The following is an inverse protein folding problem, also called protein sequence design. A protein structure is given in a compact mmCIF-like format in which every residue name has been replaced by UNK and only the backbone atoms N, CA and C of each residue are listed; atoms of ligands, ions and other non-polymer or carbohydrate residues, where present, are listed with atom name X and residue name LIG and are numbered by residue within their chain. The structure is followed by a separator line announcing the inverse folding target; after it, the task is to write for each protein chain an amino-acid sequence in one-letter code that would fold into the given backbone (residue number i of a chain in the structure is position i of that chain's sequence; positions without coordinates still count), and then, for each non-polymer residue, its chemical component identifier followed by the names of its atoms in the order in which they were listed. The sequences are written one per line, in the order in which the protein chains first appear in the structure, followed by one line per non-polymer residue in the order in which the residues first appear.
data_IF_442176616342
#
_entry.id   IF_442176616342
#
_cell.length_a   1.000
_cell.length_b   1.000
_cell.length_c   1.000
_cell.angle_alpha   90.00
_cell.angle_beta   90.00
_cell.angle_gamma   90.00
#
_symmetry.space_group_name_H-M   'P 1'
#
loop_
_entity.id
_entity.type
_entity.pdbx_description
1 polymer ?
#
# COMPACT_ATOMS: atom_id res chain seq x y z
N UNK A 1 -9.19 14.70 -33.35
CA UNK A 1 -9.87 13.73 -32.39
C UNK A 1 -9.28 13.68 -31.03
N UNK A 2 -8.45 13.78 -30.76
CA UNK A 2 -7.75 13.80 -29.76
C UNK A 2 -7.59 15.44 -28.51
N UNK A 3 -8.17 16.53 -29.26
CA UNK A 3 -8.32 17.86 -28.77
C UNK A 3 -9.51 18.00 -27.96
N UNK A 4 -10.49 17.22 -27.78
CA UNK A 4 -11.42 16.76 -27.24
C UNK A 4 -11.42 16.52 -25.96
N UNK A 5 -10.57 15.81 -25.31
CA UNK A 5 -10.03 14.74 -24.07
C UNK A 5 -9.50 15.94 -23.34
N UNK A 6 -10.33 15.55 -21.74
CA UNK A 6 -9.83 16.77 -21.19
C UNK A 6 -9.50 16.10 -20.03
N UNK A 7 -9.50 14.79 -19.73
CA UNK A 7 -8.75 13.78 -18.81
C UNK A 7 -7.65 12.38 -19.54
N UNK A 8 -7.00 12.38 -18.95
CA UNK A 8 -6.41 10.83 -19.10
C UNK A 8 -5.74 10.64 -18.16
N UNK A 9 -6.24 9.23 -17.35
CA UNK A 9 -5.75 8.77 -16.19
C UNK A 9 -5.24 7.57 -17.10
N UNK A 10 -3.85 7.43 -16.47
CA UNK A 10 -2.36 6.64 -17.00
C UNK A 10 -1.99 6.14 -15.60
N UNK A 11 -1.34 5.16 -15.50
CA UNK A 11 -0.16 4.16 -14.62
C UNK A 11 0.40 5.13 -14.46
N UNK A 12 1.27 5.23 -13.64
CA UNK A 12 2.68 6.03 -12.83
C UNK A 12 3.87 5.43 -13.92
N UNK A 13 3.88 5.37 -15.06
CA UNK A 13 4.57 5.04 -15.84
C UNK A 13 5.37 6.43 -16.72
N UNK A 14 6.19 7.03 -16.43
CA UNK A 14 7.08 7.76 -16.74
C UNK A 14 6.94 8.39 -18.46
N UNK A 15 7.33 7.17 -18.86
CA UNK A 15 6.87 7.32 -20.50
C UNK A 15 5.51 7.47 -20.80
N UNK A 16 4.32 7.01 -20.46
CA UNK A 16 3.08 7.10 -21.01
C UNK A 16 2.83 8.54 -20.33
N UNK A 17 3.27 9.37 -19.25
CA UNK A 17 3.13 10.87 -19.19
C UNK A 17 3.72 11.89 -20.26
N UNK A 18 4.49 11.74 -20.60
CA UNK A 18 5.45 12.22 -21.54
C UNK A 18 4.87 11.65 -22.96
N UNK A 19 4.27 10.86 -23.28
CA UNK A 19 3.53 10.75 -24.58
C UNK A 19 1.95 11.39 -24.97
N UNK A 20 1.66 10.90 -23.30
CA UNK A 20 0.48 12.06 -22.82
C UNK A 20 0.31 13.52 -23.25
N UNK A 21 1.38 14.10 -22.55
CA UNK A 21 2.01 15.77 -23.29
C UNK A 21 2.29 15.54 -24.67
N UNK A 22 2.70 14.79 -25.59
CA UNK A 22 3.06 15.33 -26.48
C UNK A 22 2.02 15.23 -27.59
N UNK A 23 1.30 13.48 -27.44
CA UNK A 23 0.07 13.52 -28.21
C UNK A 23 -1.68 14.47 -27.86
N UNK A 24 -1.45 14.74 -26.32
CA UNK A 24 -2.50 15.16 -25.95
C UNK A 24 -2.23 16.67 -24.62
N UNK A 25 -1.59 17.56 -25.36
CA UNK A 25 -1.11 18.72 -24.59
C UNK A 25 -2.33 19.62 -23.61
N UNK A 26 -3.36 19.48 -24.10
CA UNK A 26 -4.27 19.83 -23.36
C UNK A 26 -4.86 19.29 -22.31
N UNK A 27 -5.00 17.52 -22.16
CA UNK A 27 -5.29 16.70 -21.28
C UNK A 27 -4.31 16.50 -19.78
N UNK A 28 -5.56 16.54 -18.75
CA UNK A 28 -5.03 16.50 -17.44
C UNK A 28 -4.53 15.19 -17.47
N UNK A 29 -3.54 15.09 -16.80
CA UNK A 29 -2.97 13.86 -16.87
C UNK A 29 -2.86 13.09 -14.86
N UNK A 30 -4.17 12.51 -14.88
CA UNK A 30 -4.37 12.10 -13.86
C UNK A 30 -3.49 10.60 -13.38
N UNK A 31 -3.00 10.41 -12.42
CA UNK A 31 -2.53 9.40 -11.71
C UNK A 31 -3.56 8.06 -11.35
N UNK A 32 -3.27 6.88 -11.85
CA UNK A 32 -4.39 6.07 -11.47
C UNK A 32 -3.93 5.20 -10.30
N UNK A 33 -5.13 5.60 -9.44
CA UNK A 33 -5.17 5.11 -8.13
C UNK A 33 -5.47 4.02 -7.93
N UNK A 34 -5.74 2.75 -8.85
CA UNK A 34 -5.82 1.45 -8.97
C UNK A 34 -4.67 0.89 -8.90
N UNK A 35 -3.48 1.28 -9.73
CA UNK A 35 -2.38 0.79 -10.16
C UNK A 35 -0.83 1.08 -8.70
N UNK A 36 -1.49 2.68 -8.07
CA UNK A 36 -0.53 2.54 -7.11
C UNK A 36 -1.30 1.78 -5.76
N UNK A 37 -2.53 1.99 -5.47
CA UNK A 37 -3.08 0.95 -4.44
C UNK A 37 -2.45 -0.59 -4.59
N UNK A 38 -2.85 -1.01 -5.64
CA UNK A 38 -2.00 -2.66 -6.18
C UNK A 38 -0.92 -2.48 -6.15
N UNK A 39 -0.10 -1.71 -5.95
CA UNK A 39 1.59 -1.46 -5.69
C UNK A 39 2.14 -2.25 -4.12
N UNK A 40 1.16 -0.61 -3.56
CA UNK A 40 1.01 -0.73 -2.10
C UNK A 40 0.51 -1.50 -1.27
N UNK A 41 -0.36 -2.77 -1.21
CA UNK A 41 -1.08 -3.64 -1.46
C UNK A 41 -0.13 -4.93 -1.87
N UNK A 42 0.83 -5.04 -2.69
CA UNK A 42 1.81 -5.60 -3.50
C UNK A 42 3.19 -6.21 -2.35
N UNK A 43 3.51 -4.73 -2.30
CA UNK A 43 4.82 -4.42 -1.26
C UNK A 43 4.32 -4.91 0.32
N UNK A 44 2.87 -4.62 0.60
CA UNK A 44 2.43 -5.24 1.64
C UNK A 44 2.73 -6.69 2.20
N UNK A 45 2.19 -7.28 1.17
CA UNK A 45 2.26 -8.76 0.94
C UNK A 45 3.44 -9.16 0.96
N UNK A 46 4.58 -8.78 0.32
CA UNK A 46 5.85 -9.06 0.77
C UNK A 46 6.25 -9.15 1.66
N UNK A 47 6.14 -8.30 2.33
CA UNK A 47 6.75 -7.83 3.85
C UNK A 47 6.23 -9.05 4.49
N UNK A 48 4.79 -9.40 4.96
CA UNK A 48 4.22 -10.92 5.26
C UNK A 48 4.81 -11.63 4.77
N UNK A 49 5.26 -11.96 3.98
CA UNK A 49 5.99 -13.43 3.40
C UNK A 49 7.29 -13.36 4.18
N UNK A 50 7.64 -11.97 4.06
CA UNK A 50 9.28 -12.14 4.65
C UNK A 50 9.27 -12.14 6.36
N UNK A 51 8.28 -11.94 6.92
CA UNK A 51 7.89 -11.88 8.45
C UNK A 51 8.00 -13.55 8.42
N UNK A 52 7.14 -14.49 7.52
CA UNK A 52 6.36 -15.81 7.69
C UNK A 52 7.73 -16.06 7.55
N UNK A 53 9.09 -15.99 6.98
CA UNK A 53 10.14 -16.91 6.53
C UNK A 53 10.90 -16.34 7.90
N UNK A 54 11.10 -15.05 7.91
CA UNK A 54 11.90 -14.99 9.51
C UNK A 54 11.40 -15.60 10.44
N UNK A 55 9.92 -16.03 10.96
CA UNK A 55 9.79 -16.78 11.95
C UNK A 55 9.92 -18.09 12.01
N UNK A 56 9.60 -18.73 10.54
CA UNK A 56 10.50 -19.98 10.29
C UNK A 56 11.70 -19.98 10.16
N UNK A 57 12.56 -19.55 9.85
CA UNK A 57 13.94 -19.40 9.98
C UNK A 57 14.48 -19.45 11.75
N UNK A 58 13.87 -19.25 12.62
CA UNK A 58 14.40 -18.71 13.75
C UNK A 58 14.72 -20.93 14.37
N UNK A 59 15.34 -20.70 15.03
CA UNK A 59 16.16 -22.10 15.40
C UNK A 59 16.25 -22.94 16.69
N UNK A 60 15.93 -21.43 17.68
CA UNK A 60 15.95 -21.78 19.20
C UNK A 60 14.76 -23.01 19.40
N UNK A 61 15.10 -23.59 19.99
CA UNK A 61 13.93 -24.91 20.49
C UNK A 61 13.27 -24.35 21.49
N UNK A 62 14.14 -23.26 22.63
CA UNK A 62 13.35 -23.45 23.93
C UNK A 62 12.07 -21.84 23.18
N UNK A 63 11.95 -21.42 22.38
CA UNK A 63 10.92 -20.62 21.74
C UNK A 63 9.71 -21.26 21.00
N UNK A 64 9.95 -22.35 21.07
CA UNK A 64 9.25 -23.13 19.88
C UNK A 64 7.97 -22.60 20.17
N UNK A 65 7.36 -22.79 21.39
CA UNK A 65 5.73 -22.27 21.36
C UNK A 65 5.61 -21.27 20.72
N UNK A 66 6.39 -19.86 20.99
CA UNK A 66 6.34 -18.55 20.71
C UNK A 66 6.38 -18.21 19.07
N UNK A 67 7.21 -19.28 18.42
CA UNK A 67 7.30 -19.70 16.93
C UNK A 67 6.20 -20.21 16.47
N UNK A 68 4.95 -21.05 17.25
CA UNK A 68 4.24 -21.54 16.66
C UNK A 68 2.80 -20.39 16.44
N UNK A 69 2.92 -19.77 17.90
CA UNK A 69 1.66 -18.35 18.11
C UNK A 69 2.21 -17.87 16.84
N UNK A 70 3.06 -17.20 16.94
CA UNK A 70 3.92 -15.93 15.89
C UNK A 70 3.13 -16.70 14.38
N UNK A 71 3.41 -18.01 13.87
CA UNK A 71 2.98 -18.59 12.37
C UNK A 71 1.50 -18.59 12.27
N UNK A 72 0.68 -18.57 13.79
CA UNK A 72 -0.82 -19.26 13.47
C UNK A 72 -1.20 -17.38 13.14
N UNK A 73 -0.34 -16.57 14.12
CA UNK A 73 -0.93 -15.59 13.60
C UNK A 73 -1.12 -14.48 12.24
N UNK A 74 -0.31 -15.04 11.41
CA UNK A 74 0.53 -15.30 10.16
C UNK A 74 -0.60 -15.99 9.00
N UNK A 75 -1.26 -17.06 9.78
CA UNK A 75 -1.62 -18.44 9.00
C UNK A 75 -2.96 -17.45 8.45
N UNK A 76 -3.32 -17.55 7.18
CA UNK A 76 -4.23 -17.16 6.08
C UNK A 76 -4.63 -15.50 6.71
N UNK A 77 -3.65 -14.87 6.97
CA UNK A 77 -3.76 -13.53 7.31
C UNK A 77 -3.63 -12.79 6.17
N UNK A 78 -3.68 -13.17 5.06
CA UNK A 78 -3.73 -12.29 4.02
C UNK A 78 -4.78 -10.99 3.54
N UNK A 79 -5.77 -11.28 3.66
CA UNK A 79 -7.17 -10.68 3.09
C UNK A 79 -7.44 -9.64 4.23
N UNK A 80 -6.79 -10.33 5.96
CA UNK A 80 -6.93 -9.06 7.16
C UNK A 80 -6.26 -8.05 7.16
N UNK A 81 -5.09 -8.02 6.32
CA UNK A 81 -4.12 -7.23 5.90
C UNK A 81 -4.49 -6.45 4.68
N UNK A 82 -4.69 -6.79 3.83
CA UNK A 82 -5.02 -6.16 2.14
C UNK A 82 -6.06 -5.80 1.86
N UNK A 83 -7.47 -5.97 2.38
CA UNK A 83 -8.72 -5.71 2.43
C UNK A 83 -8.70 -4.34 3.30
N UNK A 84 -9.62 -3.11 2.65
CA UNK A 84 -9.72 -2.14 3.19
C UNK A 84 -10.12 -2.18 4.83
N UNK A 85 -10.28 -1.27 5.95
CA UNK A 85 -10.67 -1.88 6.87
C UNK A 85 -11.91 -1.68 6.83
N UNK A 86 -13.05 -1.02 6.37
CA UNK A 86 -13.89 -0.50 6.12
C UNK A 86 -14.71 -1.77 6.60
N UNK A 87 -14.35 -2.71 5.10
CA UNK A 87 -14.49 -4.17 3.95
C UNK A 87 -14.24 -5.33 4.89
N UNK A 88 -13.46 -5.08 6.20
CA UNK A 88 -13.31 -6.99 7.24
C UNK A 88 -14.17 -7.10 8.20
N UNK A 89 -14.26 -8.58 7.83
CA UNK A 89 -15.02 -9.31 8.34
C UNK A 89 -15.03 -9.19 9.99
N UNK A 90 -15.74 -9.29 10.73
CA UNK A 90 -15.18 -9.20 12.86
C UNK A 90 -14.21 -10.17 12.78
N UNK A 91 -14.18 -11.63 12.11
CA UNK A 91 -13.12 -12.31 11.85
C UNK A 91 -11.58 -11.68 11.53
N UNK A 92 -12.06 -11.40 10.56
CA UNK A 92 -10.95 -10.51 10.22
C UNK A 92 -9.85 -9.49 10.95
N UNK A 93 -10.80 -8.56 11.18
CA UNK A 93 -10.43 -7.61 12.14
C UNK A 93 -9.94 -8.14 13.65
N UNK A 94 -10.14 -9.19 14.47
CA UNK A 94 -9.42 -10.02 15.20
C UNK A 94 -8.37 -10.40 15.14
N UNK A 95 -8.67 -10.88 13.19
CA UNK A 95 -6.92 -11.28 12.76
C UNK A 95 -6.23 -9.88 12.77
N UNK A 96 -6.66 -8.99 12.01
CA UNK A 96 -5.89 -7.92 12.02
C UNK A 96 -4.97 -7.39 13.22
N UNK A 97 -5.75 -6.88 14.41
CA UNK A 97 -5.61 -6.88 15.57
C UNK A 97 -4.28 -7.81 16.15
N UNK A 98 -4.19 -8.81 16.20
CA UNK A 98 -3.27 -10.55 16.48
C UNK A 98 -2.08 -9.62 15.52
N UNK A 99 -2.39 -9.71 14.32
CA UNK A 99 -1.08 -9.25 13.68
C UNK A 99 -0.45 -7.95 14.42
N UNK A 100 -1.40 -6.74 13.97
CA UNK A 100 -0.57 -5.61 14.60
C UNK A 100 0.33 -5.52 16.03
N UNK A 101 -0.60 -6.29 16.82
CA UNK A 101 0.29 -6.95 17.81
C UNK A 101 1.59 -7.49 17.98
N UNK A 102 0.89 -8.52 17.11
CA UNK A 102 2.91 -9.14 16.79
C UNK A 102 3.95 -8.93 15.90
N UNK A 103 3.70 -8.18 15.18
CA UNK A 103 4.39 -7.47 14.22
C UNK A 103 4.41 -6.31 13.65
N UNK A 104 5.17 -5.31 14.44
CA UNK A 104 5.14 -4.29 14.49
C UNK A 104 5.47 -3.18 12.99
N UNK A 105 6.05 -3.88 12.51
CA UNK A 105 6.52 -3.50 10.76
C UNK A 105 4.78 -3.57 9.85
N UNK A 106 4.60 -4.85 10.16
CA UNK A 106 3.13 -5.00 9.51
C UNK A 106 2.04 -4.05 9.98
N UNK A 107 1.88 -3.85 10.38
CA UNK A 107 0.98 -3.00 11.80
C UNK A 107 1.40 -1.19 10.95
N UNK A 108 2.93 -1.01 10.88
CA UNK A 108 3.16 0.48 10.65
C UNK A 108 2.51 0.77 9.03
N UNK A 109 3.15 -0.70 8.02
CA UNK A 109 2.51 -0.42 7.00
C UNK A 109 0.73 -0.59 6.52
N UNK A 110 0.11 -1.28 7.52
CA UNK A 110 -1.04 -1.46 7.39
C UNK A 110 -1.39 -0.28 7.36
N UNK A 111 -1.42 0.36 8.40
CA UNK A 111 -1.60 1.76 8.99
C UNK A 111 -1.56 3.34 7.59
N UNK A 112 -0.39 2.75 7.10
CA UNK A 112 0.06 3.86 5.90
C UNK A 112 -0.59 3.70 5.22
N UNK A 113 -0.87 2.42 4.57
CA UNK A 113 -1.82 1.76 2.90
C UNK A 113 -3.04 2.66 3.72
N UNK A 114 -4.16 2.24 4.62
CA UNK A 114 -5.34 3.14 5.41
C UNK A 114 -4.69 4.66 4.60
N UNK A 115 -4.27 5.15 5.80
CA UNK A 115 -3.80 6.75 5.15
C UNK A 115 -3.85 6.96 3.80
N UNK A 116 -2.80 6.24 2.97
CA UNK A 116 -2.85 6.53 1.30
C UNK A 116 -4.37 6.52 0.95
N UNK A 117 -4.83 5.58 1.49
CA UNK A 117 -6.43 5.19 0.85
C UNK A 117 -6.97 6.52 1.17
N UNK A 118 -6.83 6.82 2.27
CA UNK A 118 -7.88 7.97 3.04
C UNK A 118 -7.66 9.08 2.11
N UNK A 119 -6.13 9.45 1.72
CA UNK A 119 -6.21 10.84 0.91
C UNK A 119 -6.87 10.86 -0.10
N UNK A 120 -7.25 9.99 -0.72
CA UNK A 120 -8.16 9.83 -1.91
C UNK A 120 -9.33 9.75 -1.97
N UNK A 121 -10.01 9.17 -1.02
CA UNK A 121 -11.27 9.24 0.18
C UNK A 121 -11.95 10.82 0.44
N UNK A 122 -10.94 11.07 1.22
CA UNK A 122 -11.24 12.43 1.35
C UNK A 122 -10.87 14.09 0.65
N UNK A 123 -9.56 13.82 -0.09
CA UNK A 123 -9.39 15.33 -1.33
C UNK A 123 -10.88 15.54 -1.36
N UNK A 124 -10.97 16.90 -1.73
CA UNK A 124 -11.71 17.64 -2.20
C UNK A 124 -11.29 18.56 -3.23
N UNK A 125 -9.95 19.00 -2.96
CA UNK A 125 -9.00 19.77 -4.11
C UNK A 125 -7.83 18.94 -4.58
N UNK A 126 -6.96 19.33 -5.84
CA UNK A 126 -6.15 18.50 -6.02
C UNK A 126 -4.66 19.26 -5.02
N UNK A 127 -4.41 20.33 -4.16
CA UNK A 127 -3.39 21.14 -3.78
C UNK A 127 -3.52 20.49 -2.78
N UNK A 128 -4.36 20.25 -1.74
CA UNK A 128 -4.55 19.47 -0.61
C UNK A 128 -4.13 18.35 -0.92
N UNK A 129 -4.74 17.14 -1.70
CA UNK A 129 -4.34 15.94 -2.29
C UNK A 129 -3.05 15.69 -2.38
N UNK A 130 -2.16 16.47 -3.23
CA UNK A 130 -0.58 16.94 -3.35
C UNK A 130 0.08 16.74 -2.26
N UNK A 131 -0.17 17.63 -1.10
CA UNK A 131 0.23 18.07 -0.13
C UNK A 131 0.15 16.80 1.04
N UNK A 132 -1.13 16.53 0.80
CA UNK A 132 -1.13 14.64 2.24
C UNK A 132 -0.48 13.60 1.51
N UNK A 133 -0.09 13.16 0.13
CA UNK A 133 0.96 12.63 -0.43
C UNK A 133 2.17 13.04 -0.37
N UNK A 134 2.71 14.10 -0.34
CA UNK A 134 3.60 14.57 -0.04
C UNK A 134 4.20 14.14 0.83
N UNK A 135 3.42 14.83 2.25
CA UNK A 135 3.77 14.08 3.58
C UNK A 135 3.55 12.48 3.76
N UNK A 136 2.70 12.09 2.91
CA UNK A 136 2.59 10.41 3.11
C UNK A 136 3.97 9.88 2.95
N UNK A 137 4.54 10.39 1.51
CA UNK A 137 5.88 10.17 1.06
C UNK A 137 6.98 10.17 2.17
N UNK A 138 7.10 11.31 2.77
CA UNK A 138 8.00 11.60 3.91
C UNK A 138 7.78 10.62 4.74
N UNK A 139 6.45 9.91 5.58
CA UNK A 139 6.12 9.13 6.38
C UNK A 139 6.67 7.39 6.56
N UNK A 140 6.28 6.88 4.77
CA UNK A 140 6.44 5.96 4.28
C UNK A 140 7.72 5.33 3.58
N UNK A 141 8.29 6.68 3.06
CA UNK A 141 9.41 5.90 2.21
C UNK A 141 10.57 4.88 3.39
N UNK A 142 10.32 4.59 4.51
CA UNK A 142 11.39 3.88 5.15
C UNK A 142 10.18 2.12 5.23
N UNK A 143 9.25 2.32 4.44
CA UNK A 143 8.50 0.75 4.82
C UNK A 143 8.39 0.29 3.02
N UNK A 144 7.71 1.53 2.51
CA UNK A 144 7.25 1.18 0.90
C UNK A 144 8.12 2.18 0.19
N UNK A 145 9.19 1.39 0.19
CA UNK A 145 10.06 2.09 -0.47
C UNK A 145 9.93 1.66 -2.63
N UNK A 146 9.94 0.85 -2.40
CA UNK A 146 9.27 0.63 -4.25
C UNK A 146 8.03 1.44 -4.49
N UNK A 147 7.41 1.43 -3.55
CA UNK A 147 5.80 2.45 -3.96
C UNK A 147 6.14 3.38 -3.56
N UNK A 148 6.93 4.02 -3.00
CA UNK A 148 7.52 5.63 -2.84
C UNK A 148 8.04 6.34 -4.49
N UNK A 149 9.16 5.02 -4.98
CA UNK A 149 9.80 5.23 -5.53
C UNK A 149 8.94 5.38 -6.85
N UNK A 150 8.28 4.57 -7.39
CA UNK A 150 7.32 4.71 -8.50
C UNK A 150 5.97 5.89 -8.22
N UNK A 151 5.55 6.48 -7.11
CA UNK A 151 4.96 7.78 -7.40
C UNK A 151 6.24 9.19 -7.49
N UNK A 152 7.22 9.02 -6.82
CA UNK A 152 8.07 9.92 -7.30
C UNK A 152 8.51 10.21 -8.47
N UNK A 153 8.94 9.36 -9.57
CA UNK A 153 8.63 9.31 -10.65
C UNK A 153 8.18 9.49 -11.67
#
# INVERSE_FOLDING_TARGET
MLEQIEEVSIDLWLPYKNLVKELMPSAEVVADRFHVMKQINQELDEQRKAEKRAVEAQRNKKQKAEKEAKLEVLKRSKYSLLKNEKDLTETQKIKLEAIKENFPNLKKMHELKEEFRKIYETSENPTEGLLSISDWLAKSSSVFTKSCQTIRN
#
